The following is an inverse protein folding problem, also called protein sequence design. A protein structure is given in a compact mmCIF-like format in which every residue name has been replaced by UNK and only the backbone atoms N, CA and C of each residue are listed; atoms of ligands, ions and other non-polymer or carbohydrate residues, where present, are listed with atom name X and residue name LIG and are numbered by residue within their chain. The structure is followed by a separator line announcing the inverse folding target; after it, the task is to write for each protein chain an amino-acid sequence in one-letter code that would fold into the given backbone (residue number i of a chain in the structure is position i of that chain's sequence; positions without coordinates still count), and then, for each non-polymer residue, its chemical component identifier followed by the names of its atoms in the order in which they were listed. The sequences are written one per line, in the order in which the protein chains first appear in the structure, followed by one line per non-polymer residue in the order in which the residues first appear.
data_IF_062090634411
#
_entry.id   IF_062090634411
#
_cell.length_a   1.000
_cell.length_b   1.000
_cell.length_c   1.000
_cell.angle_alpha   90.00
_cell.angle_beta   90.00
_cell.angle_gamma   90.00
#
_symmetry.space_group_name_H-M   'P 1'
#
loop_
_entity.id
_entity.type
_entity.pdbx_description
1 polymer ?
#
# COMPACT_ATOMS: atom_id res chain seq x y z
N UNK A 1 -12.34 18.53 -61.40
CA UNK A 1 -11.31 18.67 -60.99
C UNK A 1 -11.41 19.03 -58.79
N UNK A 2 -11.26 17.89 -58.47
CA UNK A 2 -11.64 17.82 -56.91
C UNK A 2 -10.20 18.66 -56.08
N UNK A 3 -10.36 19.64 -55.61
CA UNK A 3 -9.20 20.44 -54.94
C UNK A 3 -9.21 19.65 -53.61
N UNK A 4 -8.18 18.75 -53.23
CA UNK A 4 -8.36 17.89 -51.95
C UNK A 4 -7.57 19.17 -51.09
N UNK A 5 -8.15 20.14 -50.11
CA UNK A 5 -7.57 20.96 -49.18
C UNK A 5 -7.21 19.92 -47.99
N UNK A 6 -5.92 20.15 -47.92
CA UNK A 6 -4.96 19.47 -46.88
C UNK A 6 -5.14 20.93 -46.09
N UNK A 7 -5.79 19.91 -44.62
CA UNK A 7 -6.18 21.03 -43.82
C UNK A 7 -4.94 21.00 -42.88
N UNK A 8 -3.34 21.95 -42.78
CA UNK A 8 -2.25 21.60 -42.41
C UNK A 8 -2.68 21.18 -40.74
N UNK A 9 -3.91 21.81 -39.84
CA UNK A 9 -4.03 21.40 -38.56
C UNK A 9 -4.56 20.22 -38.25
N UNK A 10 -4.66 19.37 -39.16
CA UNK A 10 -5.61 18.04 -39.31
C UNK A 10 -4.31 17.08 -38.29
N UNK A 11 -3.18 16.74 -38.92
CA UNK A 11 -2.04 15.82 -38.31
C UNK A 11 -1.97 16.24 -36.72
N UNK A 12 -1.24 17.89 -36.63
CA UNK A 12 -1.06 17.61 -35.02
C UNK A 12 -2.27 17.75 -34.33
N UNK A 13 -3.47 18.24 -34.66
CA UNK A 13 -4.93 17.90 -34.17
C UNK A 13 -5.25 16.48 -33.54
N UNK A 14 -4.75 15.26 -34.49
CA UNK A 14 -4.79 14.01 -34.32
C UNK A 14 -3.81 13.53 -32.99
N UNK A 15 -2.47 14.25 -33.56
CA UNK A 15 -1.65 14.07 -32.68
C UNK A 15 -1.62 14.12 -31.10
N UNK A 16 -2.57 15.08 -31.02
CA UNK A 16 -3.15 15.67 -29.53
C UNK A 16 -3.98 15.14 -28.95
N UNK A 17 -4.70 14.85 -29.86
CA UNK A 17 -5.94 13.81 -29.43
C UNK A 17 -5.17 12.15 -29.05
N UNK A 18 -4.59 11.59 -29.33
CA UNK A 18 -3.84 10.50 -29.46
C UNK A 18 -3.12 10.73 -28.44
N UNK A 19 -2.13 11.85 -27.90
CA UNK A 19 -1.79 11.82 -27.23
C UNK A 19 -2.34 12.03 -25.32
N UNK A 20 -3.54 12.34 -25.55
CA UNK A 20 -4.63 12.31 -24.67
C UNK A 20 -5.49 11.70 -24.32
N UNK A 21 -5.61 10.81 -25.34
CA UNK A 21 -6.47 9.59 -25.55
C UNK A 21 -6.18 8.02 -25.06
N UNK A 22 -4.90 7.90 -25.04
CA UNK A 22 -3.92 6.82 -25.39
C UNK A 22 -3.72 6.77 -23.87
N UNK A 23 -3.11 7.48 -22.80
CA UNK A 23 -2.78 7.62 -21.63
C UNK A 23 -4.18 7.01 -20.78
N UNK A 24 -5.17 7.99 -20.67
CA UNK A 24 -6.65 7.34 -20.17
C UNK A 24 -7.05 6.31 -20.63
N UNK A 25 -7.09 6.19 -22.31
CA UNK A 25 -7.19 4.38 -22.19
C UNK A 25 -6.53 3.19 -21.63
N UNK A 26 -5.29 3.82 -21.45
CA UNK A 26 -4.39 2.85 -20.80
C UNK A 26 -4.67 2.38 -19.27
N UNK A 27 -5.40 3.99 -18.87
CA UNK A 27 -5.26 3.66 -17.68
C UNK A 27 -6.75 3.32 -17.10
N UNK A 28 -7.38 2.87 -17.67
CA UNK A 28 -8.96 2.60 -18.14
C UNK A 28 -9.07 1.08 -17.97
N UNK A 29 -8.15 0.17 -19.17
CA UNK A 29 -7.61 -0.23 -18.80
C UNK A 29 -6.77 -1.09 -17.83
N UNK A 30 -6.13 -0.44 -17.17
CA UNK A 30 -5.39 -1.14 -16.30
C UNK A 30 -6.14 -1.30 -15.06
N UNK A 31 -6.88 -0.25 -14.91
CA UNK A 31 -8.01 -0.26 -13.45
C UNK A 31 -8.90 -1.70 -13.69
N UNK A 32 -9.30 -2.09 -14.55
CA UNK A 32 -10.12 -2.87 -14.98
C UNK A 32 -9.14 -4.50 -14.63
N UNK A 33 -8.35 -4.58 -14.32
CA UNK A 33 -7.13 -5.39 -13.42
C UNK A 33 -7.36 -5.42 -12.03
N UNK A 34 -7.43 -4.59 -11.51
CA UNK A 34 -7.47 -4.39 -10.00
C UNK A 34 -9.08 -3.93 -9.58
N UNK A 35 -9.17 -4.89 -8.30
CA UNK A 35 -10.52 -4.68 -7.76
C UNK A 35 -10.56 -3.51 -7.42
N UNK A 36 -11.73 -2.94 -6.83
CA UNK A 36 -12.58 -1.61 -6.75
C UNK A 36 -12.71 -1.57 -4.84
N UNK A 37 -11.06 -1.60 -4.68
CA UNK A 37 -10.89 -1.99 -3.20
C UNK A 37 -9.95 -0.62 -3.39
N UNK A 38 -9.50 -0.12 -1.52
CA UNK A 38 -8.68 1.45 -1.45
C UNK A 38 -8.40 0.76 -0.05
N UNK A 39 -8.43 -0.41 0.81
CA UNK A 39 -7.77 -0.97 2.26
C UNK A 39 -7.88 -2.83 2.08
N UNK A 40 -5.88 -2.36 2.07
CA UNK A 40 -5.46 -4.09 1.50
C UNK A 40 -4.62 -4.07 2.90
N UNK A 41 -4.49 -5.33 3.29
CA UNK A 41 -3.52 -5.90 4.74
C UNK A 41 -3.36 -7.58 4.20
N UNK A 42 -1.92 -7.51 4.76
CA UNK A 42 -1.47 -9.03 4.94
C UNK A 42 -2.62 -9.93 5.64
N UNK A 43 -3.36 -9.53 6.85
CA UNK A 43 -4.51 -10.61 7.79
C UNK A 43 -5.75 -10.05 7.41
N UNK A 44 -6.71 -10.63 6.73
CA UNK A 44 -8.27 -10.27 6.44
C UNK A 44 -9.50 -10.37 7.66
N UNK A 45 -8.65 -11.55 8.31
CA UNK A 45 -9.02 -11.86 9.36
C UNK A 45 -8.85 -11.36 10.65
N UNK A 46 -7.72 -10.70 10.90
CA UNK A 46 -7.37 -9.99 12.43
C UNK A 46 -6.58 -9.01 11.44
N UNK A 47 -6.94 -7.53 11.05
CA UNK A 47 -6.42 -7.01 10.21
C UNK A 47 -5.81 -6.11 11.26
N UNK A 48 -4.51 -4.68 11.23
CA UNK A 48 -3.76 -4.15 12.06
C UNK A 48 -4.41 -3.23 12.19
N UNK A 49 -4.92 -2.51 13.37
CA UNK A 49 -5.52 -1.59 13.95
C UNK A 49 -4.83 -0.02 13.94
N UNK A 50 -5.43 0.80 12.97
CA UNK A 50 -4.79 2.54 13.59
C UNK A 50 -5.62 3.08 14.49
N UNK A 51 -4.30 2.93 16.08
CA UNK A 51 -4.57 3.05 16.86
C UNK A 51 -4.45 4.88 17.58
N UNK A 52 -3.59 5.07 16.86
CA UNK A 52 -3.51 6.53 17.42
C UNK A 52 -3.54 7.74 16.08
N UNK A 53 -3.31 7.18 14.73
CA UNK A 53 -3.32 7.91 13.39
C UNK A 53 -5.22 8.45 13.43
N UNK A 54 -5.80 7.90 13.81
CA UNK A 54 -7.37 7.79 13.92
C UNK A 54 -7.76 8.53 14.92
N UNK A 55 -6.89 8.80 15.57
CA UNK A 55 -7.22 10.25 17.00
C UNK A 55 -7.00 11.23 16.72
N UNK A 56 -5.66 11.46 15.59
CA UNK A 56 -5.12 12.88 15.06
C UNK A 56 -6.38 13.74 14.53
N UNK A 57 -5.88 15.07 14.36
CA UNK A 57 -6.58 16.28 14.32
C UNK A 57 -7.20 15.91 12.41
N UNK A 58 -5.93 15.97 11.87
CA UNK A 58 -6.39 15.41 10.62
C UNK A 58 -6.95 14.22 10.15
N UNK A 59 -7.67 13.49 10.62
CA UNK A 59 -7.66 12.48 10.44
C UNK A 59 -9.78 12.57 10.69
N UNK A 60 -9.87 13.24 11.40
CA UNK A 60 -11.22 13.69 11.90
C UNK A 60 -12.20 13.61 10.69
N UNK A 61 -13.09 12.65 10.66
CA UNK A 61 -14.21 12.53 9.62
C UNK A 61 -13.57 11.02 9.04
N UNK A 62 -12.11 10.50 8.85
CA UNK A 62 -11.85 9.57 8.50
C UNK A 62 -12.47 8.53 9.22
N UNK A 63 -13.36 7.18 8.52
CA UNK A 63 -13.29 6.03 8.91
C UNK A 63 -11.81 4.91 9.06
N UNK A 64 -11.33 5.17 9.91
CA UNK A 64 -10.64 3.64 10.01
C UNK A 64 -10.65 2.24 10.28
N UNK A 65 -12.01 1.76 10.33
CA UNK A 65 -12.56 0.57 10.68
C UNK A 65 -12.44 0.20 9.02
N UNK A 66 -11.70 -1.27 9.26
CA UNK A 66 -11.61 -2.19 8.35
C UNK A 66 -12.86 -2.57 7.65
N UNK A 67 -13.28 -2.29 6.07
CA UNK A 67 -14.68 -3.07 5.55
C UNK A 67 -14.89 -4.12 5.48
N UNK A 68 -14.11 -5.10 6.28
CA UNK A 68 -14.41 -6.48 6.41
C UNK A 68 -14.43 -7.42 5.25
N UNK A 69 -15.73 -8.77 5.32
CA UNK A 69 -15.27 -9.42 4.44
C UNK A 69 -15.12 -9.15 3.14
N UNK A 70 -16.38 -8.22 2.87
CA UNK A 70 -17.01 -7.78 1.21
C UNK A 70 -15.17 -7.18 0.69
N UNK A 71 -14.51 -6.71 1.46
CA UNK A 71 -13.08 -6.21 0.74
C UNK A 71 -12.56 -7.33 1.07
N UNK A 72 -12.84 -8.19 2.13
CA UNK A 72 -11.41 -9.91 1.86
C UNK A 72 -11.61 -10.88 0.83
N UNK A 73 -13.21 -10.70 -0.01
CA UNK A 73 -13.28 -11.39 -0.72
C UNK A 73 -13.00 -11.37 -2.45
N UNK A 74 -12.44 -9.75 -2.20
CA UNK A 74 -12.11 -9.41 -3.44
C UNK A 74 -10.83 -9.57 -3.32
N UNK A 75 -9.80 -8.82 -2.15
CA UNK A 75 -8.53 -8.97 -2.26
C UNK A 75 -7.77 -10.38 -2.21
N UNK A 76 -7.92 -11.22 -1.44
CA UNK A 76 -7.50 -12.79 -1.43
C UNK A 76 -7.47 -13.38 -3.09
N UNK A 77 -8.31 -13.57 -4.02
CA UNK A 77 -8.11 -13.69 -5.01
C UNK A 77 -7.08 -12.95 -6.00
N UNK A 78 -6.91 -11.77 -5.86
CA UNK A 78 -6.43 -10.20 -6.61
C UNK A 78 -4.77 -10.19 -6.09
N UNK A 79 -5.14 -10.44 -5.21
CA UNK A 79 -3.89 -10.47 -4.36
C UNK A 79 -3.26 -11.53 -3.20
N UNK A 80 -2.87 -12.57 -3.91
CA UNK A 80 -2.78 -13.88 -2.87
C UNK A 80 -1.14 -14.12 -2.20
N UNK A 81 -0.90 -13.27 -2.99
CA UNK A 81 1.01 -13.10 -2.24
C UNK A 81 0.93 -12.14 -1.27
N UNK A 82 -0.29 -11.32 -0.92
CA UNK A 82 -0.19 -9.89 0.14
C UNK A 82 -0.53 -10.95 1.65
N UNK A 83 0.77 -11.41 2.13
CA UNK A 83 0.48 -12.41 3.36
C UNK A 83 1.38 -12.09 4.80
N UNK A 84 1.14 -12.27 5.73
CA UNK A 84 1.81 -11.50 6.80
C UNK A 84 3.71 -12.36 6.47
N UNK A 85 4.74 -11.92 6.91
CA UNK A 85 5.76 -11.91 6.70
C UNK A 85 6.57 -12.56 7.95
N UNK A 86 6.91 -14.64 8.09
CA UNK A 86 7.47 -14.76 9.22
C UNK A 86 8.99 -14.28 9.04
N UNK A 87 9.52 -13.61 10.64
CA UNK A 87 10.81 -13.47 11.07
C UNK A 87 10.87 -14.87 11.60
N UNK A 88 12.02 -15.30 11.68
CA UNK A 88 12.65 -15.96 12.92
C UNK A 88 14.03 -15.31 14.03
N UNK A 89 12.75 -14.16 14.52
CA UNK A 89 13.53 -13.45 15.66
C UNK A 89 12.57 -13.19 16.77
N UNK A 90 13.19 -12.57 18.13
CA UNK A 90 11.92 -12.45 18.92
C UNK A 90 11.59 -10.79 18.67
N UNK A 91 10.17 -10.38 18.64
CA UNK A 91 9.13 -9.46 18.61
C UNK A 91 10.33 -8.16 18.75
N UNK A 92 11.11 -7.76 19.76
CA UNK A 92 11.89 -6.36 19.98
C UNK A 92 12.27 -6.49 19.04
N UNK A 93 13.22 -7.57 18.52
CA UNK A 93 14.32 -7.59 17.47
C UNK A 93 13.45 -7.29 15.73
N UNK A 94 12.52 -8.04 15.99
CA UNK A 94 12.01 -7.89 14.64
C UNK A 94 11.26 -6.39 14.59
N UNK A 95 10.44 -5.73 15.82
CA UNK A 95 10.11 -4.35 15.50
C UNK A 95 11.38 -3.71 15.44
N UNK A 96 12.25 -3.37 15.59
CA UNK A 96 13.69 -2.78 15.51
C UNK A 96 14.00 -2.97 14.09
N UNK A 97 13.63 -3.90 13.37
CA UNK A 97 13.95 -4.08 11.88
C UNK A 97 12.70 -3.57 10.93
N UNK A 98 11.56 -3.51 11.64
CA UNK A 98 10.33 -2.97 10.75
C UNK A 98 10.83 -1.05 11.29
N UNK A 99 11.35 -0.45 12.08
CA UNK A 99 11.42 0.64 12.43
C UNK A 99 12.86 1.29 11.28
N UNK A 100 13.94 0.08 11.18
CA UNK A 100 15.13 0.36 10.16
C UNK A 100 14.18 -0.01 9.02
N UNK A 101 13.69 -0.44 8.11
CA UNK A 101 13.15 -0.39 7.07
C UNK A 101 12.40 0.42 6.69
N UNK A 102 11.96 1.21 7.71
CA UNK A 102 10.81 2.43 7.80
C UNK A 102 11.58 3.74 7.63
N UNK A 103 12.53 3.65 8.33
CA UNK A 103 12.93 5.06 8.38
C UNK A 103 13.89 4.97 7.20
N UNK A 104 14.59 3.79 6.57
CA UNK A 104 15.74 3.89 5.01
C UNK A 104 13.94 4.40 4.20
N UNK A 105 13.13 4.09 4.02
CA UNK A 105 11.89 4.62 3.03
C UNK A 105 11.99 6.45 3.09
N UNK A 106 12.18 7.03 2.02
CA UNK A 106 11.90 8.33 2.22
C UNK A 106 10.42 9.05 2.03
N UNK A 107 9.68 7.81 1.29
CA UNK A 107 8.58 7.88 0.99
C UNK A 107 7.47 7.79 2.09
N UNK A 108 8.01 7.10 3.21
CA UNK A 108 7.34 6.72 4.67
C UNK A 108 7.41 7.66 5.28
N UNK A 109 6.31 8.59 5.43
CA UNK A 109 6.17 9.55 7.10
C UNK A 109 5.48 8.40 8.15
N UNK A 110 6.49 8.34 8.81
CA UNK A 110 6.09 7.96 10.32
C UNK A 110 5.60 8.73 11.14
N UNK A 111 4.52 8.45 11.80
CA UNK A 111 3.77 9.57 12.69
C UNK A 111 3.46 8.92 13.94
N UNK A 112 3.48 7.72 14.25
CA UNK A 112 3.58 7.11 15.65
C UNK A 112 4.27 5.69 15.26
N UNK A 113 5.30 5.48 16.23
CA UNK A 113 6.34 4.35 16.62
C UNK A 113 5.51 3.99 18.28
N UNK A 114 5.06 3.30 18.57
CA UNK A 114 4.70 2.39 19.68
C UNK A 114 5.58 1.21 20.07
N UNK A 115 6.68 1.54 21.19
CA UNK A 115 7.18 0.10 21.00
C UNK A 115 6.62 -0.52 21.99
N UNK A 116 5.31 -0.59 23.08
CA UNK A 116 5.00 -1.60 23.73
C UNK A 116 3.97 -2.25 23.06
N UNK A 117 3.06 -1.99 22.05
CA UNK A 117 2.03 -2.55 21.56
C UNK A 117 3.05 -3.42 20.11
N UNK A 118 4.14 -2.67 19.81
CA UNK A 118 5.24 -3.60 18.61
C UNK A 118 4.47 -2.89 17.24
N UNK A 119 3.61 -1.57 16.95
CA UNK A 119 3.08 -0.84 16.20
C UNK A 119 3.60 0.63 15.92
N UNK A 120 3.76 0.30 14.03
CA UNK A 120 4.23 1.73 13.79
C UNK A 120 2.71 2.40 12.55
N UNK A 121 2.94 3.64 12.58
CA UNK A 121 2.07 4.02 11.76
C UNK A 121 2.32 5.19 11.21
N UNK A 122 2.07 5.49 9.92
CA UNK A 122 2.29 6.65 9.11
C UNK A 122 1.41 6.76 8.01
N UNK A 123 1.88 7.31 6.39
CA UNK A 123 1.28 8.36 5.68
C UNK A 123 2.22 7.66 4.79
N UNK A 124 2.23 7.44 3.23
CA UNK A 124 2.60 8.02 2.10
C UNK A 124 1.77 8.87 1.43
N UNK A 125 2.34 10.31 0.70
CA UNK A 125 1.67 11.50 0.11
C UNK A 125 1.86 11.08 -1.30
N UNK A 126 0.92 11.03 -2.51
CA UNK A 126 1.24 11.39 -3.73
C UNK A 126 1.90 12.83 -4.28
N UNK A 127 3.22 12.08 -4.87
CA UNK A 127 3.76 13.66 -5.52
C UNK A 127 2.37 14.83 -6.58
N UNK A 128 1.70 14.13 -7.53
CA UNK A 128 1.16 14.92 -8.11
C UNK A 128 -0.30 15.16 -7.70
N UNK A 129 -1.05 14.47 -7.00
CA UNK A 129 -2.35 14.80 -6.20
C UNK A 129 -2.27 14.97 -5.10
N UNK A 130 -1.50 15.06 -4.37
CA UNK A 130 -1.42 14.55 -2.75
C UNK A 130 -2.58 14.04 -1.95
N UNK A 131 -2.51 12.98 -2.37
CA UNK A 131 -3.39 11.99 -2.14
C UNK A 131 -2.54 10.99 -0.78
N UNK A 132 -3.33 11.23 0.30
CA UNK A 132 -2.74 10.25 1.36
C UNK A 132 -2.95 8.85 1.45
N UNK A 133 -2.44 7.91 1.78
CA UNK A 133 -2.57 6.11 1.78
C UNK A 133 -2.15 6.18 3.11
N UNK A 134 -2.85 5.87 4.26
CA UNK A 134 -2.23 5.58 5.83
C UNK A 134 -1.88 4.26 5.70
N UNK A 135 -0.66 3.61 6.54
CA UNK A 135 -0.40 3.21 6.69
C UNK A 135 -0.29 2.03 8.21
N UNK A 136 -0.21 0.85 8.65
CA UNK A 136 0.05 0.87 10.07
C UNK A 136 0.65 -1.00 9.58
N UNK A 137 1.76 -0.82 10.35
CA UNK A 137 2.30 -2.19 10.56
C UNK A 137 2.62 -2.46 12.17
N UNK A 138 2.50 -3.97 12.36
CA UNK A 138 2.23 -4.53 13.91
C UNK A 138 3.02 -5.91 13.86
N UNK A 139 3.91 -5.89 14.68
CA UNK A 139 4.84 -7.46 15.48
C UNK A 139 3.77 -8.05 15.52
N UNK A 140 3.72 -9.33 15.71
CA UNK A 140 3.04 -10.06 16.26
C UNK A 140 3.97 -11.38 16.60
N UNK A 141 3.73 -12.10 18.05
CA UNK A 141 3.77 -13.70 17.92
C UNK A 141 3.50 -14.69 16.95
N UNK A 142 4.91 -15.06 16.18
CA UNK A 142 4.27 -16.53 15.17
C UNK A 142 3.07 -17.58 16.00
N UNK A 143 2.32 -17.77 14.77
CA UNK A 143 1.20 -18.51 14.99
C UNK A 143 1.72 -19.93 15.51
N UNK A 144 0.88 -20.57 17.14
CA UNK A 144 1.40 -21.82 17.35
C UNK A 144 2.22 -23.06 17.02
N UNK A 145 3.41 -23.47 17.10
CA UNK A 145 4.12 -24.51 16.18
C UNK A 145 5.07 -23.57 16.06
N UNK A 146 5.44 -22.32 15.62
CA UNK A 146 6.25 -21.49 14.63
C UNK A 146 7.47 -20.99 15.51
N UNK A 147 8.64 -20.75 15.63
CA UNK A 147 9.26 -20.01 16.16
C UNK A 147 9.03 -18.29 15.46
N UNK A 148 9.41 -17.41 16.49
CA UNK A 148 9.96 -16.20 16.17
C UNK A 148 8.04 -15.28 16.25
N UNK A 149 8.40 -14.27 15.24
CA UNK A 149 7.63 -13.28 15.01
C UNK A 149 6.64 -12.92 13.73
N UNK A 150 5.73 -12.40 13.49
CA UNK A 150 4.86 -12.09 11.94
C UNK A 150 4.76 -10.91 12.28
N UNK A 151 5.79 -10.32 10.85
CA UNK A 151 5.14 -8.60 10.59
C UNK A 151 3.96 -8.74 9.46
N UNK A 152 2.71 -7.68 10.03
CA UNK A 152 1.25 -7.70 9.64
C UNK A 152 1.36 -6.35 9.34
N UNK A 153 1.22 -6.08 8.61
CA UNK A 153 0.71 -4.35 7.31
C UNK A 153 -0.59 -4.10 6.84
N UNK A 154 -1.28 -3.26 6.87
CA UNK A 154 -2.46 -2.91 6.23
C UNK A 154 -2.30 -1.44 5.73
N UNK A 155 -2.36 -1.11 4.60
CA UNK A 155 -2.44 0.06 3.89
C UNK A 155 -3.68 0.47 3.24
N UNK A 156 -4.60 1.61 3.34
CA UNK A 156 -5.48 2.27 2.89
C UNK A 156 -5.21 3.53 2.35
N UNK A 157 -5.93 4.06 1.48
CA UNK A 157 -6.16 5.35 0.89
C UNK A 157 -7.33 6.07 1.22
N UNK A 158 -7.43 7.75 1.50
CA UNK A 158 -8.21 8.26 1.96
C UNK A 158 -8.81 8.46 1.71
N UNK A 159 -9.17 8.41 0.12
CA UNK A 159 -10.09 9.05 -1.12
C UNK A 159 -10.24 8.28 -1.65
N UNK A 160 -11.05 8.07 -2.81
CA UNK A 160 -11.71 7.19 -3.74
C UNK A 160 -11.93 5.86 -3.27
N UNK A 161 -12.58 4.86 -4.20
CA UNK A 161 -13.15 3.26 -4.11
C UNK A 161 -12.25 2.53 -4.63
N UNK A 162 -11.27 2.68 -4.79
CA UNK A 162 -9.88 1.70 -5.55
C UNK A 162 -8.48 2.57 -5.67
N UNK A 163 -7.46 1.96 -5.41
CA UNK A 163 -5.93 2.43 -5.45
C UNK A 163 -5.65 1.87 -6.55
N UNK A 164 -5.99 1.34 -7.09
CA UNK A 164 -5.10 0.37 -8.81
C UNK A 164 -3.89 0.02 -8.25
N UNK A 165 -4.01 -0.60 -7.19
CA UNK A 165 -3.05 -1.67 -6.50
C UNK A 165 -1.89 -1.24 -5.73
N UNK A 166 -2.10 -0.01 -5.74
CA UNK A 166 -0.61 0.93 -4.98
C UNK A 166 -0.81 0.47 -3.57
N UNK A 167 -1.45 0.26 -2.43
CA UNK A 167 -1.67 -0.09 -1.77
C UNK A 167 -1.09 -1.61 -1.41
N UNK A 168 -1.36 -2.94 -2.29
CA UNK A 168 -0.98 -3.69 -1.99
C UNK A 168 0.79 -3.73 -2.78
N UNK A 169 1.13 -3.25 -3.86
CA UNK A 169 2.26 -2.85 -4.35
C UNK A 169 2.98 -1.68 -2.86
N UNK A 170 2.85 -1.00 -1.83
CA UNK A 170 3.54 -1.04 -0.87
C UNK A 170 3.71 -1.55 0.22
N UNK A 171 2.69 -2.81 0.39
CA UNK A 171 2.72 -3.37 1.13
C UNK A 171 3.89 -4.60 0.75
N UNK A 172 3.96 -5.10 -0.34
CA UNK A 172 5.24 -5.80 -1.04
C UNK A 172 6.47 -5.10 -1.04
N UNK A 173 6.64 -3.74 -1.35
CA UNK A 173 8.13 -3.19 -1.26
C UNK A 173 8.38 -3.58 0.30
N UNK A 174 7.55 -3.27 1.46
CA UNK A 174 7.91 -2.40 2.75
C UNK A 174 8.03 -4.32 3.30
N UNK A 175 7.34 -5.44 3.29
CA UNK A 175 7.77 -6.31 3.78
C UNK A 175 9.01 -7.17 2.93
N UNK A 176 8.97 -6.79 1.52
CA UNK A 176 10.44 -7.04 1.14
C UNK A 176 11.81 -6.91 1.48
N UNK A 177 11.56 -5.38 1.56
CA UNK A 177 12.69 -4.56 2.80
C UNK A 177 12.81 -5.22 3.78
N UNK A 178 12.08 -5.25 5.13
CA UNK A 178 12.19 -5.92 6.36
C UNK A 178 12.98 -7.33 5.99
N UNK A 179 12.25 -8.17 4.71
CA UNK A 179 12.91 -9.36 4.78
C UNK A 179 14.74 -9.66 4.39
N UNK A 180 14.62 -8.03 3.59
CA UNK A 180 16.11 -8.23 3.07
C UNK A 180 17.03 -7.93 4.33
N UNK A 181 16.19 -6.76 5.20
CA UNK A 181 17.36 -6.60 6.57
C UNK A 181 17.85 -8.11 7.14
N UNK A 182 16.68 -8.42 8.01
CA UNK A 182 16.33 -9.92 8.05
C UNK A 182 17.50 -10.98 8.23
N UNK A 183 17.73 -11.04 6.73
CA UNK A 183 18.33 -12.29 6.18
C UNK A 183 19.79 -11.49 6.71
N UNK A 184 20.28 -10.03 5.82
CA UNK A 184 21.40 -9.62 6.46
C UNK A 184 21.84 -9.71 7.58
N UNK A 185 20.97 -9.60 8.65
CA UNK A 185 21.55 -9.74 10.22
C UNK A 185 22.12 -10.93 10.28
N UNK A 186 21.24 -11.75 9.78
CA UNK A 186 21.48 -13.48 9.91
C UNK A 186 22.56 -14.26 9.50
N UNK A 187 23.37 -13.49 8.77
CA UNK A 187 24.50 -13.62 8.00
C UNK A 187 25.65 -13.30 8.44
N UNK A 188 25.56 -12.45 10.19
CA UNK A 188 27.05 -11.92 10.47
C UNK A 188 26.85 -12.31 11.79
#
# INVERSE_FOLDING_TARGET
MLFRSHNPLALPGLALCVLLVLPVAAMMFRARRYPPINDITTNTTLPPQFTQTSRMPESKGINFAYPGEEFARQQRPAYPDVKPLEVDLALADTFDLVRAAAEENPQLLITVVDGHQLTLEGYEESQLFRFRDDFVVEVRHAPPGHAGSVVEMRSRSRDGKGDLGVNAARIRRFLEAVSAISKGAATL
#
